data_IF_045632094145
#
_entry.id   IF_045632094145
#
_cell.length_a   1.000
_cell.length_b   1.000
_cell.length_c   1.000
_cell.angle_alpha   90.00
_cell.angle_beta   90.00
_cell.angle_gamma   90.00
#
_symmetry.space_group_name_H-M   'P 1'
#
loop_
_entity.id
_entity.type
_entity.pdbx_description
1 polymer ?
#
# COMPACT_ATOMS: atom_id res chain seq x y z
N UNK A 1 -28.30 16.56 -80.49
CA UNK A 1 -26.70 17.20 -80.30
C UNK A 1 -26.28 18.04 -78.42
N UNK A 2 -26.19 17.42 -77.34
CA UNK A 2 -25.86 16.13 -77.14
C UNK A 2 -25.32 16.40 -75.48
N UNK A 3 -25.56 15.57 -75.24
CA UNK A 3 -25.82 15.79 -73.37
C UNK A 3 -24.05 15.20 -72.67
N UNK A 4 -23.95 16.15 -71.70
CA UNK A 4 -23.04 15.79 -70.80
C UNK A 4 -23.14 16.40 -69.56
N UNK A 5 -23.33 16.33 -68.21
CA UNK A 5 -23.59 16.70 -66.88
C UNK A 5 -22.56 16.38 -66.13
N UNK A 6 -22.40 17.13 -65.01
CA UNK A 6 -21.35 16.36 -64.29
C UNK A 6 -22.09 17.70 -62.44
N UNK A 7 -22.24 16.41 -61.63
CA UNK A 7 -21.95 15.98 -60.25
C UNK A 7 -21.02 17.29 -59.34
N UNK A 8 -21.69 17.15 -58.79
CA UNK A 8 -21.23 17.41 -57.21
C UNK A 8 -20.25 18.16 -56.43
N UNK A 9 -20.22 18.77 -55.55
CA UNK A 9 -18.96 18.67 -54.29
C UNK A 9 -19.92 18.92 -53.02
N UNK A 10 -20.60 17.76 -52.18
CA UNK A 10 -20.78 17.95 -51.02
C UNK A 10 -20.07 18.54 -49.84
N UNK A 11 -19.47 19.37 -49.46
CA UNK A 11 -18.50 19.85 -48.26
C UNK A 11 -19.46 19.23 -47.14
N UNK A 12 -18.78 17.75 -46.89
CA UNK A 12 -19.00 17.03 -45.97
C UNK A 12 -18.03 18.02 -44.15
N UNK A 13 -17.71 18.65 -44.16
CA UNK A 13 -17.43 18.83 -42.37
C UNK A 13 -16.81 17.82 -41.71
N UNK A 14 -16.42 17.29 -42.04
CA UNK A 14 -15.38 16.42 -41.46
C UNK A 14 -15.35 16.54 -39.42
N UNK A 15 -15.97 16.89 -39.26
CA UNK A 15 -15.35 17.04 -37.44
C UNK A 15 -14.78 15.94 -36.86
N UNK A 16 -13.45 15.84 -37.19
CA UNK A 16 -12.49 14.93 -36.17
C UNK A 16 -12.46 14.95 -34.75
N UNK A 17 -13.71 14.66 -34.05
CA UNK A 17 -13.78 14.44 -32.54
C UNK A 17 -12.46 13.95 -31.82
N UNK A 18 -11.56 15.32 -31.89
CA UNK A 18 -10.14 14.46 -31.11
C UNK A 18 -10.98 14.41 -29.31
N UNK A 19 -11.00 13.23 -29.26
CA UNK A 19 -11.75 13.14 -27.80
C UNK A 19 -10.01 12.93 -26.73
N UNK A 20 -10.22 14.43 -26.06
CA UNK A 20 -9.61 14.54 -25.04
C UNK A 20 -9.68 13.00 -23.95
N UNK A 21 -9.11 11.95 -23.92
CA UNK A 21 -9.27 11.45 -22.91
C UNK A 21 -8.43 12.32 -21.92
N UNK A 22 -9.69 13.14 -21.03
CA UNK A 22 -9.79 13.84 -19.75
C UNK A 22 -9.50 12.23 -18.39
N UNK A 23 -8.41 12.20 -18.46
CA UNK A 23 -8.59 11.02 -17.10
C UNK A 23 -9.43 11.72 -16.15
N UNK A 24 -10.62 11.41 -16.10
CA UNK A 24 -11.63 11.06 -15.23
C UNK A 24 -11.13 10.73 -13.86
N UNK A 25 -10.69 11.11 -13.35
CA UNK A 25 -10.30 10.46 -11.38
C UNK A 25 -11.48 9.90 -10.74
N UNK A 26 -11.42 8.87 -11.01
CA UNK A 26 -12.35 7.64 -10.36
C UNK A 26 -13.27 7.09 -11.33
N UNK A 27 -12.79 6.90 -12.38
CA UNK A 27 -12.40 5.73 -13.41
C UNK A 27 -11.72 4.38 -13.09
N UNK A 28 -11.66 3.72 -12.94
CA UNK A 28 -11.34 2.20 -12.59
C UNK A 28 -11.60 1.55 -14.17
N UNK A 29 -10.01 1.35 -14.06
CA UNK A 29 -9.70 0.23 -15.26
C UNK A 29 -8.96 -1.10 -14.68
N UNK A 30 -9.08 -2.32 -14.99
CA UNK A 30 -8.44 -3.03 -14.45
C UNK A 30 -7.42 -3.79 -15.20
N UNK A 31 -6.25 -3.89 -14.67
CA UNK A 31 -5.05 -4.39 -14.57
C UNK A 31 -4.51 -5.36 -14.60
N UNK A 32 -4.28 -6.39 -16.21
CA UNK A 32 -4.35 -7.78 -16.63
C UNK A 32 -2.87 -8.27 -15.36
N UNK A 33 -2.65 -7.75 -14.57
CA UNK A 33 -2.05 -8.47 -13.59
C UNK A 33 -1.24 -10.04 -13.45
N UNK A 34 -2.28 -10.84 -13.41
CA UNK A 34 -2.13 -12.16 -12.61
C UNK A 34 -2.21 -11.98 -11.27
N UNK A 35 -1.79 -11.02 -10.74
CA UNK A 35 -1.79 -10.92 -9.24
C UNK A 35 -3.28 -11.41 -8.62
N UNK A 36 -3.16 -12.33 -7.61
CA UNK A 36 -4.64 -12.51 -6.75
C UNK A 36 -4.16 -12.33 -5.28
N UNK A 37 -5.96 -11.95 -4.73
CA UNK A 37 -5.24 -11.80 -3.34
C UNK A 37 -4.73 -10.35 -2.83
N UNK A 38 -4.56 -9.19 -3.47
CA UNK A 38 -3.77 -8.31 -3.07
C UNK A 38 -4.49 -7.70 -1.74
N UNK A 39 -3.88 -7.41 -0.90
CA UNK A 39 -4.01 -7.00 0.57
C UNK A 39 -3.83 -5.69 0.69
N UNK A 40 -2.19 -5.26 -0.19
CA UNK A 40 -1.81 -3.32 0.40
C UNK A 40 -1.12 -3.70 -1.05
N UNK A 41 -1.29 -2.13 -1.14
CA UNK A 41 -0.55 -2.00 -2.24
C UNK A 41 -0.01 -0.13 -1.69
N UNK A 42 1.41 0.04 -2.15
CA UNK A 42 2.17 1.38 -1.79
C UNK A 42 3.18 1.55 -3.42
N UNK A 43 3.52 2.95 -3.27
CA UNK A 43 4.18 2.84 -4.39
C UNK A 43 5.39 3.63 -3.87
N UNK A 44 6.73 3.61 -4.53
CA UNK A 44 7.93 4.34 -3.98
C UNK A 44 8.61 4.73 -5.04
N UNK A 45 9.22 5.76 -5.49
CA UNK A 45 9.70 6.30 -6.56
C UNK A 45 8.83 5.82 -7.48
N UNK A 46 9.25 5.55 -8.36
CA UNK A 46 8.09 5.07 -10.12
C UNK A 46 7.82 3.70 -10.38
N UNK A 47 8.09 2.69 -8.86
CA UNK A 47 7.84 1.35 -8.29
C UNK A 47 6.33 1.38 -7.75
N UNK A 48 5.34 0.48 -8.33
CA UNK A 48 4.44 0.06 -7.46
C UNK A 48 4.69 -1.47 -7.28
N UNK A 49 4.53 -1.64 -5.33
CA UNK A 49 4.47 -2.60 -4.30
C UNK A 49 3.09 -3.12 -3.93
N UNK A 50 2.98 -4.48 -4.47
CA UNK A 50 2.03 -5.20 -4.12
C UNK A 50 2.25 -6.40 -2.97
N UNK A 51 1.61 -6.36 -1.63
CA UNK A 51 1.51 -7.35 -0.87
C UNK A 51 0.18 -8.46 -1.30
N UNK A 52 0.71 -9.70 -1.95
CA UNK A 52 -0.87 -10.81 -2.31
C UNK A 52 -0.09 -11.76 -1.98
N UNK A 53 -0.92 -12.81 -1.90
CA UNK A 53 -0.90 -13.80 -1.07
C UNK A 53 -0.76 -15.12 -2.26
N UNK A 54 0.11 -16.12 -2.22
CA UNK A 54 0.54 -16.43 -1.26
C UNK A 54 2.13 -16.69 -1.81
N UNK A 55 2.27 -15.14 -2.63
CA UNK A 55 3.62 -15.42 -3.28
C UNK A 55 4.67 -13.99 -2.30
N UNK A 56 3.93 -13.36 -1.62
CA UNK A 56 4.63 -12.19 -0.18
C UNK A 56 4.35 -10.34 -1.13
N UNK A 57 5.56 -9.89 -1.49
CA UNK A 57 5.53 -8.78 -1.63
C UNK A 57 5.71 -8.84 -3.67
N UNK A 58 5.28 -8.16 -4.45
CA UNK A 58 5.58 -8.50 -5.96
C UNK A 58 5.93 -6.73 -6.51
N UNK A 59 6.44 -6.45 -7.09
CA UNK A 59 7.05 -4.61 -7.41
C UNK A 59 6.92 -5.27 -9.11
N UNK A 60 6.48 -3.98 -9.61
CA UNK A 60 6.60 -3.15 -10.79
C UNK A 60 7.08 -1.73 -11.22
N UNK A 61 7.72 -1.52 -11.96
CA UNK A 61 8.47 -0.96 -12.82
C UNK A 61 8.03 -0.12 -13.95
N UNK A 62 6.91 -0.43 -14.15
CA UNK A 62 6.42 -0.46 -15.84
C UNK A 62 4.55 0.02 -15.84
N UNK A 63 4.23 0.50 -14.55
CA UNK A 63 3.05 1.26 -14.23
C UNK A 63 2.29 -0.26 -14.44
N UNK A 64 2.26 -0.77 -13.20
CA UNK A 64 1.73 -2.79 -13.75
C UNK A 64 1.61 -3.57 -14.58
N UNK A 65 2.09 -3.29 -15.59
CA UNK A 65 2.11 -4.36 -16.61
C UNK A 65 2.81 -5.28 -16.39
N UNK A 66 4.64 -5.44 -15.55
CA UNK A 66 4.99 -6.60 -15.48
C UNK A 66 5.42 -6.47 -13.97
N UNK A 67 5.27 -7.55 -13.06
CA UNK A 67 5.43 -7.74 -11.65
C UNK A 67 6.44 -8.89 -11.99
N UNK A 68 7.53 -8.29 -10.91
CA UNK A 68 8.57 -9.31 -10.15
C UNK A 68 8.35 -9.43 -8.91
N UNK A 69 8.83 -10.77 -8.38
CA UNK A 69 8.40 -10.87 -6.52
C UNK A 69 9.85 -10.34 -5.88
N UNK A 70 9.50 -10.06 -5.09
CA UNK A 70 10.67 -9.00 -4.39
C UNK A 70 10.90 -10.00 -2.73
N UNK A 71 10.90 -10.81 -1.97
CA UNK A 71 10.51 -11.30 -1.06
C UNK A 71 12.23 -11.58 -0.37
N UNK A 72 13.27 -11.38 -0.57
CA UNK A 72 14.52 -12.01 -0.28
C UNK A 72 14.84 -11.45 1.21
N UNK A 73 14.29 -12.23 1.94
CA UNK A 73 15.19 -11.79 3.46
C UNK A 73 13.73 -12.01 4.37
N UNK A 74 12.23 -12.27 3.56
CA UNK A 74 11.32 -12.69 4.42
C UNK A 74 11.45 -13.83 4.38
N UNK A 75 11.16 -14.45 5.96
CA UNK A 75 10.76 -15.78 5.97
C UNK A 75 9.17 -16.24 5.19
N UNK A 76 9.55 -17.65 4.83
CA UNK A 76 8.34 -18.54 4.24
C UNK A 76 7.59 -19.57 5.22
N UNK A 77 6.35 -19.74 5.28
CA UNK A 77 5.82 -20.68 6.70
C UNK A 77 5.03 -21.64 5.42
N UNK A 78 6.04 -22.65 4.88
CA UNK A 78 4.95 -23.85 4.64
C UNK A 78 4.99 -23.24 2.85
N UNK A 79 6.14 -23.19 2.24
CA UNK A 79 6.34 -21.98 1.41
C UNK A 79 5.58 -21.03 0.68
N UNK A 80 5.15 -20.43 1.71
CA UNK A 80 4.39 -19.43 1.84
C UNK A 80 4.85 -18.03 2.28
N UNK A 81 4.67 -16.99 1.38
CA UNK A 81 4.80 -15.83 2.22
C UNK A 81 3.85 -14.91 2.58
N UNK A 82 3.42 -14.80 3.90
CA UNK A 82 2.08 -14.31 4.67
C UNK A 82 2.63 -12.70 4.70
N UNK A 83 2.82 -11.86 3.32
CA UNK A 83 3.09 -10.19 3.93
C UNK A 83 0.98 -9.52 3.76
N UNK A 84 1.16 -8.93 4.79
CA UNK A 84 -0.29 -8.84 5.03
C UNK A 84 -0.37 -6.98 4.37
N UNK A 85 0.47 -6.18 5.04
CA UNK A 85 0.92 -4.79 4.40
C UNK A 85 2.07 -4.52 3.97
N UNK A 86 2.18 -3.44 2.76
CA UNK A 86 3.53 -2.85 2.40
C UNK A 86 3.37 -1.27 2.42
N UNK A 87 4.24 -0.26 3.25
CA UNK A 87 4.23 0.94 3.17
C UNK A 87 5.96 1.24 3.09
N UNK A 88 5.97 2.68 2.81
CA UNK A 88 7.05 3.26 2.94
C UNK A 88 7.04 4.41 3.96
N UNK A 89 8.42 4.85 3.62
CA UNK A 89 8.72 6.28 4.51
C UNK A 89 9.44 6.93 3.10
N UNK A 90 10.33 8.40 3.36
CA UNK A 90 11.24 8.49 2.18
C UNK A 90 12.17 7.54 1.94
N UNK A 91 12.98 6.72 2.71
CA UNK A 91 13.62 6.18 2.70
C UNK A 91 13.86 4.14 2.53
N UNK A 92 13.02 4.05 3.02
CA UNK A 92 12.69 2.56 3.53
C UNK A 92 11.40 2.32 3.37
N UNK A 93 11.10 0.68 2.54
CA UNK A 93 9.78 0.42 2.80
C UNK A 93 9.92 -0.85 4.17
N UNK A 94 8.73 -0.87 4.18
CA UNK A 94 8.23 -1.73 5.75
C UNK A 94 7.43 -2.73 5.23
N UNK A 95 7.22 -3.75 5.28
CA UNK A 95 6.38 -5.07 5.29
C UNK A 95 6.26 -5.72 6.88
N UNK A 96 4.50 -6.03 7.01
CA UNK A 96 3.95 -6.64 8.13
C UNK A 96 3.28 -7.30 7.05
N UNK A 97 3.85 -9.01 8.44
CA UNK A 97 3.66 -9.79 7.91
C UNK A 97 3.05 -11.05 9.04
N UNK A 98 2.94 -11.78 9.25
CA UNK A 98 2.51 -13.08 10.14
C UNK A 98 3.36 -13.32 11.05
N UNK A 99 4.61 -13.26 10.79
CA UNK A 99 5.77 -13.79 11.61
C UNK A 99 6.68 -12.46 11.61
N UNK A 100 6.48 -11.38 11.61
CA UNK A 100 6.85 -10.06 12.08
C UNK A 100 6.95 -9.03 11.26
N UNK A 101 7.64 -7.84 11.63
CA UNK A 101 8.09 -6.76 10.71
C UNK A 101 9.43 -6.96 10.16
N UNK A 102 9.17 -6.52 8.65
CA UNK A 102 10.19 -6.46 7.90
C UNK A 102 10.38 -5.16 7.07
N UNK A 103 12.00 -4.85 6.71
CA UNK A 103 12.42 -3.42 6.24
C UNK A 103 13.54 -3.41 5.51
N UNK A 104 13.34 -3.00 4.09
CA UNK A 104 14.26 -3.03 2.85
C UNK A 104 14.29 -1.12 2.50
N UNK A 105 15.83 -1.33 2.25
CA UNK A 105 16.75 0.18 1.89
C UNK A 105 17.01 0.02 0.31
N UNK A 106 16.88 -0.88 -0.56
CA UNK A 106 16.90 -1.49 -1.64
C UNK A 106 16.15 -1.79 -2.39
N UNK A 107 14.72 -1.09 -2.36
CA UNK A 107 13.66 -1.01 -3.20
C UNK A 107 13.26 -2.59 -3.01
N UNK A 108 13.02 -3.06 -2.20
CA UNK A 108 12.74 -4.58 -1.83
C UNK A 108 13.41 -5.70 -2.44
N UNK A 109 14.72 -5.64 -2.42
CA UNK A 109 15.80 -6.66 -3.35
C UNK A 109 16.05 -7.53 -2.13
N UNK A 110 16.21 -6.99 -0.59
CA UNK A 110 16.75 -8.11 0.74
C UNK A 110 15.81 -7.24 1.06
N UNK A 111 15.15 -8.06 2.13
CA UNK A 111 14.86 -7.46 3.72
C UNK A 111 15.13 -8.04 5.07
N UNK A 112 15.36 -6.76 5.98
CA UNK A 112 15.78 -7.33 7.48
C UNK A 112 14.50 -7.35 8.58
N UNK A 113 14.19 -8.59 8.92
CA UNK A 113 13.83 -9.00 10.39
C UNK A 113 13.98 -7.64 11.22
N UNK A 114 12.58 -6.73 11.36
CA UNK A 114 12.55 -5.59 12.55
C UNK A 114 11.95 -5.66 13.82
N UNK A 115 11.51 -6.89 13.68
CA UNK A 115 10.29 -7.06 14.65
C UNK A 115 10.77 -6.40 16.38
N UNK A 116 12.06 -6.65 16.56
CA UNK A 116 12.43 -5.88 17.63
C UNK A 116 11.45 -7.01 19.24
N UNK A 117 10.63 -6.04 19.43
CA UNK A 117 9.81 -6.16 20.94
C UNK A 117 8.29 -5.83 20.52
N UNK A 118 8.17 -6.50 19.07
CA UNK A 118 6.84 -6.50 18.80
C UNK A 118 5.88 -8.15 18.64
N UNK A 119 4.87 -8.21 19.19
CA UNK A 119 4.27 -9.21 18.90
C UNK A 119 3.92 -9.39 17.19
N UNK A 120 4.02 -10.64 16.94
CA UNK A 120 3.39 -10.79 15.41
C UNK A 120 3.39 -12.29 15.52
N UNK A 121 1.84 -12.15 14.68
CA UNK A 121 1.16 -13.95 14.76
C UNK A 121 0.44 -13.78 13.67
N UNK A 122 -0.54 -15.54 13.34
CA UNK A 122 -1.43 -14.77 12.26
C UNK A 122 -2.76 -14.16 12.48
N UNK A 123 -2.66 -13.88 13.69
CA UNK A 123 -3.75 -12.87 14.19
C UNK A 123 -3.54 -11.31 14.46
N UNK A 124 -2.61 -11.49 14.96
CA UNK A 124 -1.78 -10.08 15.81
C UNK A 124 -0.72 -9.53 14.06
N UNK A 125 -1.08 -8.81 13.96
CA UNK A 125 -0.05 -8.15 12.48
C UNK A 125 -0.36 -6.66 11.98
N UNK A 126 0.90 -6.23 12.22
CA UNK A 126 0.53 -4.98 10.96
C UNK A 126 -0.40 -4.94 9.64
N UNK A 127 -1.65 -4.02 9.74
CA UNK A 127 -2.38 -4.38 8.81
C UNK A 127 -2.10 -2.94 7.90
N UNK A 128 -1.89 -1.89 8.26
CA UNK A 128 -1.27 -0.87 8.06
C UNK A 128 -0.38 0.30 8.31
N UNK A 129 0.63 0.60 7.28
CA UNK A 129 2.09 1.57 7.37
C UNK A 129 1.38 2.96 7.38
N UNK A 130 2.15 3.75 8.43
CA UNK A 130 1.73 5.24 8.04
C UNK A 130 2.59 5.95 8.55
N UNK A 131 3.12 7.05 7.97
CA UNK A 131 4.11 8.27 8.16
C UNK A 131 3.80 9.49 8.48
N UNK A 132 4.82 10.03 9.52
CA UNK A 132 4.05 11.49 10.12
C UNK A 132 5.49 12.20 10.47
N UNK A 133 6.31 12.97 9.52
CA UNK A 133 7.39 13.81 10.04
C UNK A 133 8.50 12.56 10.00
N UNK A 134 9.45 12.41 10.93
CA UNK A 134 10.28 10.98 11.08
C UNK A 134 9.58 9.45 12.09
N UNK A 135 8.78 9.31 11.57
CA UNK A 135 7.77 8.51 12.57
C UNK A 135 7.22 7.46 11.36
N UNK A 136 7.37 6.27 11.83
CA UNK A 136 6.60 5.11 10.62
C UNK A 136 5.83 4.65 12.11
N UNK A 137 4.86 4.62 11.75
CA UNK A 137 3.59 3.61 12.66
C UNK A 137 3.33 2.60 11.87
N UNK A 138 2.98 1.62 12.79
CA UNK A 138 2.41 0.17 12.23
C UNK A 138 1.32 0.29 13.36
N UNK A 139 0.26 -0.05 12.52
CA UNK A 139 -1.20 0.02 12.70
C UNK A 139 -1.38 -1.61 12.80
N UNK A 140 -1.51 -2.78 13.75
CA UNK A 140 -1.78 -3.79 14.14
C UNK A 140 -3.56 -3.92 14.24
N UNK A 141 -3.72 -5.58 13.75
CA UNK A 141 -5.32 -6.26 14.00
C UNK A 141 -5.26 -6.60 15.25
N UNK A 142 -6.84 -6.15 15.68
CA UNK A 142 -7.01 -6.72 17.42
C UNK A 142 -6.56 -5.42 18.05
N UNK A 143 -7.72 -5.77 19.09
CA UNK A 143 -7.79 -5.10 20.45
C UNK A 143 -6.08 -4.68 21.17
N UNK A 144 -5.88 -3.35 21.79
CA UNK A 144 -4.83 -3.41 22.03
C UNK A 144 -4.13 -4.48 23.54
N UNK A 145 -5.16 -4.97 24.12
CA UNK A 145 -4.89 -5.97 25.37
C UNK A 145 -4.76 -7.21 24.39
N UNK A 146 -4.56 -7.20 23.55
CA UNK A 146 -4.12 -8.99 22.45
C UNK A 146 -3.28 -8.71 21.59
N UNK A 147 -2.50 -7.47 21.96
CA UNK A 147 -1.33 -7.30 20.99
C UNK A 147 -1.21 -6.29 19.82
N UNK A 148 -2.66 -5.98 19.81
CA UNK A 148 -2.77 -4.85 18.56
C UNK A 148 -2.54 -3.54 18.92
N UNK A 149 -3.14 -2.36 18.57
CA UNK A 149 -3.09 -0.98 18.66
C UNK A 149 -2.11 -0.68 17.69
N UNK A 150 -1.11 0.47 17.95
CA UNK A 150 -0.10 0.92 17.17
C UNK A 150 1.22 1.13 17.77
N UNK A 151 2.01 0.75 17.13
CA UNK A 151 3.24 0.96 17.39
C UNK A 151 3.73 1.79 16.43
N UNK A 152 5.17 2.77 16.70
CA UNK A 152 6.02 4.18 16.79
C UNK A 152 7.31 3.26 16.26
N UNK A 153 8.06 3.76 15.50
CA UNK A 153 9.66 3.65 15.29
C UNK A 153 10.03 5.30 15.15
N UNK A 154 11.02 5.99 15.37
CA UNK A 154 11.47 7.30 15.39
C UNK A 154 13.14 6.79 14.28
N UNK A 155 13.38 5.58 14.59
CA UNK A 155 15.23 5.05 13.99
C UNK A 155 14.57 4.10 13.47
N UNK A 156 13.78 3.95 12.28
CA UNK A 156 13.29 3.32 10.89
C UNK A 156 13.21 1.92 11.22
N UNK A 157 12.46 1.49 12.88
CA UNK A 157 12.83 -0.01 12.95
C UNK A 157 13.81 -0.47 14.08
N UNK A 158 14.64 0.47 14.34
CA UNK A 158 15.64 -0.14 14.83
C UNK A 158 15.14 -0.37 16.74
N UNK A 159 14.20 0.58 17.03
CA UNK A 159 13.46 0.67 18.42
C UNK A 159 12.13 0.44 18.04
N UNK A 160 11.35 0.01 19.14
CA UNK A 160 9.62 0.17 18.84
C UNK A 160 8.89 0.90 19.95
N UNK A 161 7.93 1.94 19.82
CA UNK A 161 7.76 2.53 20.71
C UNK A 161 6.11 2.47 20.81
N UNK A 162 5.41 2.67 22.22
CA UNK A 162 4.36 2.68 22.27
C UNK A 162 3.25 3.71 21.30
N UNK A 163 2.64 3.87 20.30
CA UNK A 163 2.03 4.80 19.38
C UNK A 163 0.35 4.69 20.25
N UNK A 164 0.00 4.01 20.93
CA UNK A 164 -1.46 4.09 21.20
C UNK A 164 -1.56 4.55 22.81
N UNK A 165 -0.77 5.47 23.36
CA UNK A 165 -0.61 5.95 24.79
C UNK A 165 -2.34 6.50 24.78
N UNK A 166 -2.94 6.86 26.14
CA UNK A 166 -4.02 7.67 26.13
C UNK A 166 -5.31 6.22 25.40
N UNK A 167 -5.29 5.62 25.05
CA UNK A 167 -6.38 4.31 24.24
C UNK A 167 -6.69 3.27 25.71
N UNK A 168 -8.21 3.40 25.54
CA UNK A 168 -8.14 1.97 26.66
C UNK A 168 -7.95 0.75 25.88
N UNK A 169 -7.85 -0.43 26.65
CA UNK A 169 -7.26 -1.59 26.52
C UNK A 169 -7.96 -2.48 25.75
N UNK A 170 -9.26 -2.45 25.56
CA UNK A 170 -10.38 -3.02 24.41
C UNK A 170 -10.04 -2.83 23.01
N UNK A 171 -9.48 -1.15 22.80
CA UNK A 171 -9.71 -0.45 21.65
C UNK A 171 -9.04 -1.41 20.69
N UNK A 172 -9.33 -1.21 19.51
CA UNK A 172 -8.87 -2.27 17.75
C UNK A 172 -8.88 -0.74 17.44
N UNK A 173 -7.57 -0.06 16.72
CA UNK A 173 -7.19 0.88 15.91
C UNK A 173 -7.45 0.23 14.53
N UNK A 174 -8.65 0.71 13.53
CA UNK A 174 -8.84 0.74 12.04
C UNK A 174 -8.11 1.13 11.09
N UNK A 175 -7.58 2.57 11.29
CA UNK A 175 -6.65 3.80 10.27
C UNK A 175 -6.40 5.09 10.95
N UNK A 176 -5.22 5.26 10.84
CA UNK A 176 -4.68 6.83 11.26
C UNK A 176 -4.69 7.81 9.90
N UNK A 177 -5.40 8.80 10.04
CA UNK A 177 -4.80 10.19 9.13
C UNK A 177 -3.79 11.52 10.06
N UNK A 178 -3.41 12.04 9.02
CA UNK A 178 -3.11 13.58 9.52
C UNK A 178 -3.68 14.81 8.67
N UNK A 179 -3.11 15.86 9.22
CA UNK A 179 -3.78 17.09 8.76
C UNK A 179 -2.69 18.15 8.88
N UNK A 180 -1.37 17.83 8.41
CA UNK A 180 0.41 17.96 8.76
C UNK A 180 0.57 18.28 9.85
N UNK A 181 0.05 18.46 11.19
CA UNK A 181 0.14 19.09 12.17
C UNK A 181 -0.48 18.20 13.29
N UNK A 182 -1.55 17.66 13.02
CA UNK A 182 -1.84 16.36 14.27
C UNK A 182 -1.87 15.01 13.65
N UNK A 183 -1.83 14.06 14.70
CA UNK A 183 -2.57 12.68 13.95
C UNK A 183 -4.18 12.64 14.11
N UNK A 184 -4.63 11.74 13.45
CA UNK A 184 -6.47 11.21 13.54
C UNK A 184 -6.44 9.50 13.76
N UNK A 185 -6.86 8.70 14.60
CA UNK A 185 -6.68 7.21 14.53
C UNK A 185 -8.14 7.15 14.60
N UNK A 186 -9.01 6.48 13.46
CA UNK A 186 -10.59 6.01 13.98
C UNK A 186 -10.20 4.49 14.48
N UNK A 187 -10.96 4.09 15.72
CA UNK A 187 -11.06 2.93 16.53
C UNK A 187 -12.09 2.94 16.56
N UNK A 188 -12.64 1.64 17.04
CA UNK A 188 -13.15 1.04 17.70
C UNK A 188 -14.71 1.59 18.75
N UNK A 189 -13.97 2.55 19.28
CA UNK A 189 -14.77 3.29 20.38
C UNK A 189 -14.74 4.84 19.80
N UNK A 190 -14.47 4.85 18.85
CA UNK A 190 -14.44 6.56 18.19
C UNK A 190 -13.29 6.79 17.73
N UNK A 191 -13.28 8.07 17.74
CA UNK A 191 -12.02 9.35 17.25
C UNK A 191 -11.01 9.75 18.29
N UNK A 192 -9.93 9.26 18.13
CA UNK A 192 -8.59 10.13 18.80
C UNK A 192 -7.52 10.62 18.25
N UNK A 193 -7.11 11.95 18.93
CA UNK A 193 -6.44 12.56 18.09
C UNK A 193 -4.91 12.63 18.94
N UNK A 194 -3.37 13.12 18.11
CA UNK A 194 -2.22 13.43 18.94
C UNK A 194 -2.48 14.86 19.94
#
# INVERSE_FOLDING_TARGET
MENVGTRTCQAILSFTAMVLSASLFGQWEPLATGLQSVRSVTTMGNAIYAAHYPVGISKSTNDGVTWAPVNSGITATGGNTFVQSVGHNATYLFAGTQSGVYRSNNGGASWTNINGSLTASSTVYVNKWFHFGIATFGVFTGTIANGGGIARTNDNGTTWLIGHSGMGSNVTVYHMTDDGTKLYAATSTGLYTS
#
